data_IF_820495782893
#
_entry.id   IF_820495782893
#
_cell.length_a   1.000
_cell.length_b   1.000
_cell.length_c   1.000
_cell.angle_alpha   90.00
_cell.angle_beta   90.00
_cell.angle_gamma   90.00
#
_symmetry.space_group_name_H-M   'P 1'
#
loop_
_entity.id
_entity.type
_entity.pdbx_description
1 polymer ?
#
# COMPACT_ATOMS: atom_id res chain seq x y z
N UNK A 1 15.11 0.02 9.42
CA UNK A 1 14.59 1.38 8.91
C UNK A 1 14.39 2.21 9.92
N UNK A 2 13.98 1.90 11.18
CA UNK A 2 13.55 3.16 12.44
C UNK A 2 15.04 3.32 13.32
N UNK A 3 15.20 4.52 13.16
CA UNK A 3 15.89 4.66 14.31
C UNK A 3 15.97 4.83 15.86
N UNK A 4 14.78 3.99 16.01
CA UNK A 4 14.26 4.02 17.44
C UNK A 4 13.75 2.38 17.90
N UNK A 5 14.18 2.52 19.04
CA UNK A 5 13.83 0.44 19.72
C UNK A 5 12.36 0.39 19.26
N UNK A 6 11.92 -0.92 18.78
CA UNK A 6 10.64 -1.34 18.47
C UNK A 6 10.63 -2.38 19.71
N UNK A 7 9.54 -1.89 20.67
CA UNK A 7 9.20 -3.10 21.66
C UNK A 7 7.61 -3.94 21.03
N UNK A 8 7.20 -4.85 21.06
CA UNK A 8 6.04 -5.53 20.89
C UNK A 8 5.47 -6.05 23.02
N UNK A 9 4.31 -5.47 23.13
CA UNK A 9 4.66 -5.59 24.21
C UNK A 9 3.57 -7.19 24.60
N UNK A 10 3.45 -6.78 26.06
CA UNK A 10 3.12 -8.68 26.24
C UNK A 10 1.56 -9.55 26.39
N UNK A 11 0.53 -7.94 26.25
CA UNK A 11 -1.25 -8.10 25.99
C UNK A 11 -1.42 -6.71 25.45
N UNK A 12 -2.72 -6.71 24.60
CA UNK A 12 -3.12 -6.00 24.01
C UNK A 12 -3.87 -4.69 24.64
N UNK A 13 -4.16 -4.76 26.45
CA UNK A 13 -4.39 -3.75 27.18
C UNK A 13 -3.21 -2.85 27.98
N UNK A 14 -1.97 -3.50 27.11
CA UNK A 14 -0.86 -2.73 27.53
C UNK A 14 -0.64 -1.25 26.38
N UNK A 15 -1.26 -1.35 25.75
CA UNK A 15 -1.44 -0.17 24.28
C UNK A 15 -2.81 0.11 24.62
N UNK A 16 -3.62 -0.03 25.85
CA UNK A 16 -4.95 0.86 26.10
C UNK A 16 -5.59 0.82 24.66
N UNK A 17 -5.65 0.05 24.15
CA UNK A 17 -6.88 -0.40 22.95
C UNK A 17 -5.94 0.53 21.74
N UNK A 18 -4.74 1.52 21.73
CA UNK A 18 -4.69 1.24 20.27
C UNK A 18 -3.40 0.09 19.75
N UNK A 19 -3.69 0.45 18.42
CA UNK A 19 -2.89 -0.95 17.62
C UNK A 19 -1.03 -0.45 18.03
N UNK A 20 -0.39 0.35 18.68
CA UNK A 20 0.67 0.99 18.77
C UNK A 20 0.78 1.89 19.18
N UNK A 21 2.03 2.68 19.61
CA UNK A 21 2.20 4.20 19.82
C UNK A 21 3.75 4.50 20.12
N UNK A 22 3.85 5.20 19.31
CA UNK A 22 5.31 6.05 19.47
C UNK A 22 5.00 6.66 20.99
N UNK A 23 6.41 6.28 22.06
CA UNK A 23 6.18 7.44 23.67
C UNK A 23 7.55 8.44 23.01
N UNK A 24 7.27 9.40 23.13
CA UNK A 24 8.07 10.59 23.47
C UNK A 24 9.19 10.66 24.82
N UNK A 25 8.23 9.73 25.28
CA UNK A 25 9.36 10.02 26.83
C UNK A 25 10.39 8.98 26.82
N UNK A 26 10.07 7.64 26.48
CA UNK A 26 10.74 6.59 26.42
C UNK A 26 11.74 6.70 25.11
N UNK A 27 11.18 6.85 24.43
CA UNK A 27 11.76 7.21 22.93
C UNK A 27 11.76 5.75 22.25
N UNK A 28 10.55 4.97 22.67
CA UNK A 28 10.18 3.76 22.06
C UNK A 28 8.70 3.83 20.92
N UNK A 29 9.02 2.62 20.12
CA UNK A 29 7.76 2.66 19.24
C UNK A 29 7.31 0.82 20.13
N UNK A 30 5.68 1.43 20.58
CA UNK A 30 5.30 0.21 21.36
C UNK A 30 4.55 -0.50 20.02
N UNK A 31 4.09 -1.64 19.97
CA UNK A 31 3.12 -2.49 19.40
C UNK A 31 2.33 -3.11 19.97
N UNK A 32 1.30 -3.52 19.77
CA UNK A 32 -0.32 -4.57 20.32
C UNK A 32 0.93 -5.97 19.71
N UNK A 33 0.77 -6.57 20.29
CA UNK A 33 0.70 -8.11 20.13
C UNK A 33 0.01 -8.86 19.34
N UNK A 34 -1.33 -8.89 19.08
CA UNK A 34 -2.45 -8.97 18.46
C UNK A 34 -2.31 -8.73 16.70
N UNK A 35 -1.50 -7.19 16.67
CA UNK A 35 -0.91 -7.24 15.50
C UNK A 35 -0.56 -8.42 14.15
N UNK A 36 -0.99 -8.59 13.32
CA UNK A 36 -0.64 -9.71 12.45
C UNK A 36 -0.22 -8.88 10.56
N UNK A 37 0.45 -9.42 9.94
CA UNK A 37 0.57 -8.91 8.61
C UNK A 37 0.81 -7.87 7.76
N UNK A 38 -0.01 -7.42 7.25
CA UNK A 38 0.16 -5.76 6.40
C UNK A 38 -0.51 -4.63 7.60
N UNK A 39 -1.22 -5.66 8.56
CA UNK A 39 -1.66 -4.37 9.56
C UNK A 39 -0.45 -3.93 11.00
N UNK A 40 0.66 -5.05 11.34
CA UNK A 40 1.58 -4.59 11.66
C UNK A 40 2.51 -3.21 11.34
N UNK A 41 2.61 -3.56 9.47
CA UNK A 41 3.36 -3.21 8.91
C UNK A 41 3.34 -1.92 8.98
N UNK A 42 2.16 -1.79 8.72
CA UNK A 42 0.74 -0.16 8.66
C UNK A 42 1.06 0.42 9.69
N UNK A 43 0.96 -0.20 10.87
CA UNK A 43 0.81 0.66 12.02
C UNK A 43 2.58 0.88 12.77
N UNK A 44 3.50 -0.01 12.45
CA UNK A 44 5.10 0.02 12.31
C UNK A 44 5.36 1.66 11.64
N UNK A 45 5.14 1.74 10.72
CA UNK A 45 5.17 2.84 9.50
C UNK A 45 5.22 4.05 10.05
N UNK A 46 3.32 4.24 10.28
CA UNK A 46 2.74 5.08 11.34
C UNK A 46 3.88 5.68 12.64
N UNK A 47 4.18 4.76 13.52
CA UNK A 47 4.82 4.98 14.57
C UNK A 47 5.98 5.61 14.68
N UNK A 48 6.95 5.03 13.17
CA UNK A 48 8.09 5.59 12.95
C UNK A 48 8.37 7.14 12.54
N UNK A 49 6.64 7.28 11.85
CA UNK A 49 6.74 8.54 11.25
C UNK A 49 6.64 9.72 12.55
N UNK A 50 5.82 9.20 13.32
CA UNK A 50 5.57 10.08 14.80
C UNK A 50 7.05 9.90 15.30
N UNK A 51 8.04 8.66 15.40
CA UNK A 51 9.19 9.19 16.21
C UNK A 51 10.29 10.12 15.43
N UNK A 52 10.08 9.93 13.93
CA UNK A 52 10.84 11.14 13.40
C UNK A 52 10.23 12.82 12.95
N UNK A 53 8.96 12.77 12.92
CA UNK A 53 8.44 13.79 12.45
C UNK A 53 7.72 15.01 14.03
N UNK A 54 7.43 13.76 14.68
CA UNK A 54 6.88 14.43 16.35
C UNK A 54 7.33 14.21 17.73
N UNK A 55 9.10 13.96 17.53
CA UNK A 55 9.25 13.26 18.74
C UNK A 55 9.31 14.16 20.25
N UNK A 56 9.19 15.56 19.93
CA UNK A 56 9.01 16.46 21.07
C UNK A 56 7.65 16.58 21.42
N UNK A 57 6.67 16.11 20.68
CA UNK A 57 5.08 16.32 20.36
C UNK A 57 4.40 16.03 21.70
N UNK A 58 4.02 17.37 22.12
CA UNK A 58 3.06 16.87 23.65
C UNK A 58 1.48 16.92 22.90
N UNK A 59 1.25 16.91 21.76
CA UNK A 59 -0.02 17.79 21.43
C UNK A 59 -1.10 17.15 22.36
N UNK A 60 -2.25 17.44 22.08
CA UNK A 60 -3.57 16.65 23.54
C UNK A 60 -4.10 16.23 22.34
N UNK A 61 -4.21 14.58 22.74
CA UNK A 61 -5.82 14.30 21.73
C UNK A 61 -6.80 15.15 20.98
N UNK A 62 -6.83 14.95 19.82
CA UNK A 62 -7.71 15.84 19.55
C UNK A 62 -7.88 17.21 19.04
N UNK A 63 -6.63 17.96 19.32
CA UNK A 63 -6.40 18.98 19.14
C UNK A 63 -6.03 19.36 17.37
N UNK A 64 -5.97 20.46 17.26
CA UNK A 64 -6.09 20.47 15.43
C UNK A 64 -4.14 20.02 15.39
N UNK A 65 -3.61 20.57 15.52
CA UNK A 65 -2.10 20.22 15.55
C UNK A 65 -2.08 18.59 15.69
N UNK A 66 -2.33 17.77 16.76
CA UNK A 66 -2.41 16.54 17.00
C UNK A 66 -3.40 15.77 15.37
N UNK A 67 -4.31 16.37 15.01
CA UNK A 67 -4.67 16.43 13.76
C UNK A 67 -3.88 15.96 12.69
N UNK A 68 -3.37 17.18 12.57
CA UNK A 68 -2.20 17.10 11.71
C UNK A 68 -1.27 16.47 11.61
N UNK A 69 -0.36 16.12 12.85
CA UNK A 69 0.44 15.09 13.11
C UNK A 69 -0.26 13.63 12.53
N UNK A 70 -1.23 12.92 12.77
CA UNK A 70 -1.72 11.57 12.78
C UNK A 70 -1.95 11.82 10.84
N UNK A 71 -2.23 12.91 10.33
CA UNK A 71 -2.66 13.03 8.87
C UNK A 71 -1.35 13.06 8.01
N UNK A 72 -0.05 13.48 8.90
CA UNK A 72 1.32 12.70 8.24
C UNK A 72 1.49 11.60 8.44
N UNK A 73 1.54 11.11 9.70
CA UNK A 73 1.79 9.76 10.10
C UNK A 73 0.71 8.90 9.00
N UNK A 74 0.00 9.30 9.11
CA UNK A 74 -0.95 8.06 8.20
C UNK A 74 -0.69 8.11 6.97
N UNK A 75 -0.77 9.51 6.14
CA UNK A 75 -0.14 9.61 4.88
C UNK A 75 1.25 8.96 4.33
N UNK A 76 2.29 9.07 5.37
CA UNK A 76 3.39 8.77 5.15
C UNK A 76 3.31 7.01 5.04
N UNK A 77 2.56 6.40 6.47
CA UNK A 77 2.38 4.82 6.06
C UNK A 77 2.07 3.90 5.09
N UNK A 78 0.69 5.11 4.32
CA UNK A 78 0.32 4.74 3.50
C UNK A 78 1.52 4.85 1.85
N UNK A 79 2.10 6.08 1.91
CA UNK A 79 2.87 5.87 0.65
C UNK A 79 3.61 5.09 0.52
N UNK A 80 4.40 4.80 2.04
CA UNK A 80 5.72 3.73 2.21
C UNK A 80 4.67 2.08 1.84
N UNK A 81 3.44 1.98 2.92
CA UNK A 81 3.21 0.30 2.35
C UNK A 81 2.79 0.33 1.16
N UNK A 82 3.01 1.25 -0.05
CA UNK A 82 1.83 0.97 -1.35
C UNK A 82 3.06 0.82 -2.39
N UNK A 83 4.43 1.84 -1.51
CA UNK A 83 5.56 1.33 -2.41
C UNK A 83 6.13 -0.02 -2.28
N UNK A 84 6.05 -0.70 -1.24
CA UNK A 84 6.26 -2.43 -0.25
C UNK A 84 4.93 -3.24 -1.60
N UNK A 85 4.02 -3.03 -2.07
CA UNK A 85 3.02 -3.40 -2.37
C UNK A 85 1.88 -4.44 -1.84
N UNK A 86 1.57 -3.28 -0.30
CA UNK A 86 0.84 -3.20 0.66
C UNK A 86 -0.28 -2.80 0.07
N UNK A 87 -1.46 -3.11 -0.23
CA UNK A 87 -2.79 -2.76 0.04
C UNK A 87 -3.49 -2.35 1.61
N UNK A 88 -3.15 -0.71 1.56
CA UNK A 88 -3.79 -0.33 2.95
C UNK A 88 -4.85 0.74 3.00
N UNK A 89 -5.40 0.74 1.73
CA UNK A 89 -6.57 1.72 1.23
C UNK A 89 -7.69 1.79 2.12
N UNK A 90 -8.30 0.63 2.52
CA UNK A 90 -9.80 0.43 3.17
C UNK A 90 -9.33 0.45 4.48
N UNK A 91 -8.13 0.29 4.83
CA UNK A 91 -7.98 1.30 6.68
C UNK A 91 -7.37 3.05 6.46
N UNK A 92 -6.78 3.07 5.25
CA UNK A 92 -6.37 4.58 5.49
C UNK A 92 -7.09 5.43 5.23
N UNK A 93 -8.03 5.20 4.24
CA UNK A 93 -9.37 6.20 3.84
C UNK A 93 -10.17 6.40 5.24
N UNK A 94 -10.99 5.65 5.27
CA UNK A 94 -11.69 5.42 6.77
C UNK A 94 -11.00 6.53 7.64
N UNK A 95 -9.53 6.59 7.55
CA UNK A 95 -8.97 7.16 9.00
C UNK A 95 -8.30 8.59 8.98
N UNK A 96 -7.79 9.17 7.16
CA UNK A 96 -7.61 10.21 6.90
C UNK A 96 -9.08 11.35 7.15
N UNK A 97 -10.47 10.60 6.52
CA UNK A 97 -11.53 11.42 6.43
C UNK A 97 -12.10 11.64 8.16
N UNK A 98 -11.43 10.54 8.86
CA UNK A 98 -11.94 11.24 10.39
C UNK A 98 -11.06 12.50 11.17
N UNK A 99 -10.22 12.92 10.56
CA UNK A 99 -9.55 13.43 11.30
C UNK A 99 -9.41 15.44 10.33
N UNK A 100 -10.61 15.39 9.74
CA UNK A 100 -11.14 16.47 9.31
C UNK A 100 -10.44 17.13 8.10
N UNK A 101 -9.92 16.39 7.11
CA UNK A 101 -9.18 16.97 6.36
C UNK A 101 -9.80 17.83 5.46
N UNK A 102 -11.53 17.84 5.31
CA UNK A 102 -11.98 19.19 4.92
C UNK A 102 -11.94 21.03 5.71
N UNK A 103 -10.70 21.08 6.80
CA UNK A 103 -10.84 21.81 7.64
C UNK A 103 -9.48 22.08 7.56
N UNK A 104 -8.32 21.63 6.85
CA UNK A 104 -6.89 21.66 6.87
C UNK A 104 -6.92 23.18 6.21
N UNK A 105 -5.92 23.89 6.34
CA UNK A 105 -5.79 25.43 4.81
C UNK A 105 -4.85 24.31 4.07
N UNK A 106 -5.34 25.33 3.01
CA UNK A 106 -3.53 25.11 1.97
C UNK A 106 -2.41 25.43 2.17
N UNK A 107 -2.01 26.29 3.50
CA UNK A 107 -0.54 26.16 3.86
C UNK A 107 0.11 25.14 4.45
N UNK A 108 -1.19 24.45 5.52
CA UNK A 108 -1.06 23.34 6.29
C UNK A 108 -1.18 22.25 5.75
N UNK A 109 -2.21 21.98 4.70
CA UNK A 109 -1.66 20.87 3.43
C UNK A 109 -0.57 20.91 2.80
N UNK A 110 -0.02 22.14 2.16
CA UNK A 110 1.12 21.94 1.65
C UNK A 110 2.62 21.59 2.44
N UNK A 111 2.51 22.05 3.81
CA UNK A 111 3.23 21.86 4.60
C UNK A 111 3.32 20.17 4.80
N UNK A 112 2.21 19.35 5.43
CA UNK A 112 1.58 18.16 5.66
C UNK A 112 2.52 17.13 4.25
N UNK A 113 1.72 17.69 3.43
CA UNK A 113 2.76 17.23 1.40
C UNK A 113 4.08 17.17 1.87
N UNK A 114 4.72 18.49 2.28
CA UNK A 114 6.38 18.56 2.28
C UNK A 114 6.74 16.94 2.87
N UNK A 115 6.47 17.14 4.53
CA UNK A 115 7.09 16.72 5.39
C UNK A 115 6.29 14.71 5.24
N UNK A 116 5.19 14.56 4.66
CA UNK A 116 5.25 13.07 4.01
C UNK A 116 6.07 12.54 2.62
N UNK A 117 6.19 13.60 1.80
CA UNK A 117 7.20 13.49 0.48
C UNK A 117 8.42 13.15 0.86
N UNK A 118 9.04 13.90 1.91
CA UNK A 118 10.51 13.71 2.61
C UNK A 118 10.64 12.84 3.20
N UNK A 119 9.96 12.38 4.30
CA UNK A 119 9.64 11.18 4.94
C UNK A 119 9.42 9.91 4.21
N UNK A 120 8.38 9.59 3.54
CA UNK A 120 8.23 8.48 3.00
C UNK A 120 9.61 8.31 2.01
N UNK A 121 10.35 9.14 1.46
CA UNK A 121 11.36 9.00 0.50
C UNK A 121 12.41 8.37 1.29
N UNK A 122 12.47 8.79 2.43
CA UNK A 122 14.05 8.54 3.45
C UNK A 122 13.63 7.46 3.30
N UNK A 123 12.26 6.85 4.10
CA UNK A 123 11.62 5.71 4.56
C UNK A 123 11.89 4.37 3.49
N UNK A 124 11.66 4.70 2.08
CA UNK A 124 11.82 3.84 1.16
C UNK A 124 13.44 3.63 0.84
N UNK A 125 14.09 5.01 0.72
CA UNK A 125 15.65 4.86 0.36
C UNK A 125 16.43 3.49 1.35
N UNK A 126 15.88 3.87 2.58
CA UNK A 126 16.08 2.88 3.70
C UNK A 126 16.11 1.36 3.52
N UNK A 127 14.42 1.24 3.05
CA UNK A 127 13.93 -0.06 3.25
C UNK A 127 14.25 -0.74 1.80
N UNK A 128 14.79 -0.17 0.98
CA UNK A 128 14.67 -0.69 -0.52
C UNK A 128 16.54 -1.44 -0.42
N UNK A 129 17.16 -0.26 0.26
CA UNK A 129 18.80 -0.84 0.54
C UNK A 129 18.81 -2.32 1.63
N UNK A 130 17.41 -1.80 2.93
CA UNK A 130 17.80 -3.26 3.40
C UNK A 130 17.40 -4.56 2.40
N UNK A 131 16.28 -4.62 1.84
CA UNK A 131 15.58 -5.39 1.19
C UNK A 131 16.75 -6.30 0.05
N UNK A 132 17.68 -5.26 -0.45
CA UNK A 132 18.34 -5.36 -1.79
C UNK A 132 19.58 -6.61 -0.71
N UNK A 133 19.85 -6.41 0.41
CA UNK A 133 20.28 -7.76 0.95
C UNK A 133 19.84 -9.02 1.13
N UNK A 134 18.61 -9.40 1.30
CA UNK A 134 17.98 -10.47 1.21
C UNK A 134 17.56 -10.83 -0.40
N UNK A 135 17.18 -9.84 -1.10
CA UNK A 135 17.25 -10.49 -2.54
C UNK A 135 18.12 -11.01 -3.09
N UNK A 136 18.47 -12.19 -3.26
CA UNK A 136 19.35 -13.02 -4.12
C UNK A 136 19.07 -12.37 -5.42
N UNK A 137 20.57 -11.96 -5.83
CA UNK A 137 20.62 -11.10 -7.15
C UNK A 137 19.92 -12.22 -8.19
N UNK A 138 18.87 -12.06 -9.17
CA UNK A 138 18.27 -12.08 -10.17
C UNK A 138 18.93 -12.03 -10.86
N UNK A 139 19.42 -13.11 -11.56
CA UNK A 139 20.60 -12.97 -12.93
C UNK A 139 20.25 -12.02 -13.76
N UNK A 140 20.48 -10.90 -14.17
CA UNK A 140 19.53 -9.91 -15.12
C UNK A 140 19.94 -10.58 -16.29
N UNK A 141 19.17 -11.43 -16.66
CA UNK A 141 19.56 -12.07 -17.98
C UNK A 141 18.33 -10.84 -18.63
N UNK A 142 18.93 -10.09 -19.00
CA UNK A 142 17.78 -8.73 -19.96
C UNK A 142 17.98 -9.44 -21.20
N UNK A 143 17.17 -10.24 -21.89
CA UNK A 143 16.75 -10.50 -23.08
C UNK A 143 16.71 -8.95 -23.82
N UNK A 144 18.05 -8.90 -24.90
CA UNK A 144 18.16 -7.68 -25.47
C UNK A 144 17.34 -7.60 -26.17
N UNK A 145 16.88 -6.27 -26.49
CA UNK A 145 15.49 -6.22 -28.11
C UNK A 145 15.72 -6.88 -28.74
N UNK A 146 16.71 -7.54 -29.78
CA UNK A 146 16.66 -8.76 -30.59
C UNK A 146 16.41 -9.89 -29.87
N UNK A 147 16.21 -10.35 -29.18
CA UNK A 147 16.02 -11.49 -28.26
C UNK A 147 14.54 -11.54 -28.28
N UNK A 148 14.01 -10.57 -27.81
CA UNK A 148 12.87 -10.05 -27.45
C UNK A 148 11.75 -9.97 -28.77
N UNK A 149 12.06 -9.69 -29.76
CA UNK A 149 11.84 -9.20 -31.18
C UNK A 149 11.98 -10.68 -31.70
N UNK A 150 12.97 -11.77 -31.59
CA UNK A 150 13.01 -13.01 -32.39
C UNK A 150 12.26 -14.32 -31.49
N UNK A 151 12.14 -13.92 -30.37
CA UNK A 151 11.23 -14.58 -29.75
C UNK A 151 9.58 -14.37 -29.87
N UNK A 152 9.03 -12.83 -30.18
CA UNK A 152 7.70 -12.64 -30.45
C UNK A 152 7.52 -13.13 -31.98
N UNK A 153 8.24 -12.98 -32.82
CA UNK A 153 8.63 -13.59 -34.63
C UNK A 153 8.09 -14.80 -34.25
N UNK A 154 9.22 -15.75 -33.65
CA UNK A 154 8.78 -17.39 -33.49
C UNK A 154 7.29 -17.73 -32.92
N UNK A 155 6.61 -16.57 -31.92
CA UNK A 155 5.08 -17.03 -31.60
C UNK A 155 4.60 -16.40 -32.42
N UNK A 156 4.71 -15.78 -33.19
CA UNK A 156 3.67 -15.45 -34.75
C UNK A 156 3.58 -16.38 -35.88
N UNK A 157 4.79 -17.10 -35.91
CA UNK A 157 4.53 -18.26 -36.76
C UNK A 157 4.17 -19.22 -36.48
N UNK A 158 3.75 -19.56 -35.32
CA UNK A 158 2.95 -20.74 -34.47
C UNK A 158 1.43 -21.13 -34.72
N UNK A 159 1.32 -19.46 -35.16
CA UNK A 159 -0.52 -19.42 -35.32
C UNK A 159 -0.58 -19.17 -36.64
N UNK A 160 -0.69 -20.80 -37.10
CA UNK A 160 -1.72 -20.74 -38.69
C UNK A 160 -3.16 -20.71 -38.34
N UNK A 161 -3.85 -19.86 -39.14
CA UNK A 161 -5.06 -20.06 -39.43
C UNK A 161 -5.80 -21.70 -39.18
N UNK A 162 -6.76 -21.93 -38.67
CA UNK A 162 -7.49 -23.10 -38.80
C UNK A 162 -8.64 -22.98 -39.87
N UNK A 163 -8.77 -23.56 -41.00
CA UNK A 163 -9.70 -23.23 -42.16
C UNK A 163 -10.72 -23.57 -41.35
N UNK A 164 -11.85 -22.89 -40.89
CA UNK A 164 -13.19 -23.38 -40.69
C UNK A 164 -13.92 -23.73 -42.04
N UNK A 165 -14.43 -24.89 -42.32
CA UNK A 165 -15.20 -25.27 -43.28
C UNK A 165 -16.64 -25.09 -43.01
N UNK A 166 -17.36 -24.30 -43.73
CA UNK A 166 -18.49 -24.03 -43.73
C UNK A 166 -19.66 -25.06 -44.27
N UNK A 167 -19.83 -25.64 -43.52
CA UNK A 167 -21.02 -26.81 -43.75
C UNK A 167 -22.49 -26.24 -43.85
N UNK A 168 -22.49 -26.00 -45.22
CA UNK A 168 -23.94 -25.99 -45.94
C UNK A 168 -24.99 -27.16 -45.04
N UNK A 169 -25.83 -26.90 -44.59
CA UNK A 169 -26.72 -28.32 -44.65
C UNK A 169 -28.32 -26.76 -44.37
N UNK A 170 -28.88 -27.75 -45.47
CA UNK A 170 -30.02 -27.05 -45.53
C UNK A 170 -31.40 -26.72 -45.02
N UNK A 171 -32.27 -25.80 -45.27
CA UNK A 171 -33.55 -26.03 -45.74
C UNK A 171 -34.39 -27.02 -45.17
N UNK A 172 -35.12 -27.69 -44.11
CA UNK A 172 -36.84 -27.97 -44.86
C UNK A 172 -37.44 -27.06 -43.52
N UNK A 173 -38.84 -26.47 -44.28
CA UNK A 173 -40.04 -26.25 -44.32
C UNK A 173 -40.74 -27.22 -43.26
N UNK A 174 -41.61 -26.37 -41.96
CA UNK A 174 -43.12 -27.15 -41.27
C UNK A 174 -43.30 -25.63 -40.81
N UNK A 175 -44.52 -25.32 -41.06
CA UNK A 175 -45.48 -24.79 -40.74
C UNK A 175 -46.31 -25.52 -39.81
N UNK A 176 -47.01 -23.82 -39.00
CA UNK A 176 -48.25 -23.71 -38.83
C UNK A 176 -48.65 -24.12 -38.07
N UNK A 177 -49.42 -24.16 -36.43
CA UNK A 177 -50.74 -24.09 -36.13
C UNK A 177 -50.46 -23.90 -34.38
N UNK A 178 -50.98 -22.81 -33.83
CA UNK A 178 -52.46 -22.31 -33.71
C UNK A 178 -53.07 -22.93 -32.72
N UNK A 179 -53.80 -21.75 -31.78
CA UNK A 179 -55.07 -21.72 -30.96
C UNK A 179 -54.63 -21.82 -29.37
N UNK A 180 -54.42 -20.88 -28.96
CA UNK A 180 -55.96 -20.71 -27.36
C UNK A 180 -55.61 -21.64 -26.88
N UNK A 181 -55.23 -20.99 -25.61
CA UNK A 181 -56.32 -20.41 -24.21
C UNK A 181 -55.17 -19.51 -23.48
#
# INVERSE_FOLDING_TARGET
>A
ASDVPIKVLETAEMCSGANGFYSPTTKEICLSPDLKGYQRIKTLLHEITHSKLHKESQEVFGSEKYALQELEAESTAFVVANHLNIDTKDYSIGYLNSWGFDKISDEQLENVMKNVQATAKELIEKIDIELEKYVAPVPKKSMTMKERIDKAKTKCSEKKPQETELKNDKLSNNKIKGENE
#
